data_IF_373612125310
#
_entry.id   IF_373612125310
#
_cell.length_a   1.000
_cell.length_b   1.000
_cell.length_c   1.000
_cell.angle_alpha   90.00
_cell.angle_beta   90.00
_cell.angle_gamma   90.00
#
_symmetry.space_group_name_H-M   'P 1'
#
loop_
_entity.id
_entity.type
_entity.pdbx_description
1 polymer ?
#
# COMPACT_ATOMS: atom_id res chain seq x y z
N UNK A 1 15.80 -1.45 -2.05
CA UNK A 1 15.84 -0.11 -2.90
C UNK A 1 14.75 0.39 -1.96
N UNK A 2 13.08 0.09 -1.88
CA UNK A 2 11.86 0.10 -1.53
C UNK A 2 12.06 0.93 0.32
N UNK A 3 13.30 0.44 0.99
CA UNK A 3 13.29 0.42 2.34
C UNK A 3 13.90 2.55 2.18
N UNK A 4 14.63 2.20 1.33
CA UNK A 4 15.78 3.32 1.20
C UNK A 4 14.55 4.31 0.93
N UNK A 5 13.83 4.27 -0.19
CA UNK A 5 12.49 5.64 -0.63
C UNK A 5 12.06 5.74 0.84
N UNK A 6 11.55 4.69 1.42
CA UNK A 6 10.92 4.97 2.70
C UNK A 6 11.90 5.91 3.61
N UNK A 7 13.40 5.54 3.82
CA UNK A 7 14.00 6.31 4.73
C UNK A 7 14.01 7.80 4.66
N UNK A 8 14.50 8.30 3.43
CA UNK A 8 14.40 9.27 2.36
C UNK A 8 12.92 9.91 3.01
N UNK A 9 12.17 9.71 2.62
CA UNK A 9 10.25 9.90 3.16
C UNK A 9 9.85 10.04 4.31
N UNK A 10 10.79 9.19 5.13
CA UNK A 10 10.84 9.61 6.81
C UNK A 10 10.89 10.91 6.85
N UNK A 11 12.19 11.58 6.59
CA UNK A 11 12.51 12.91 6.80
C UNK A 11 12.04 13.86 5.88
N UNK A 12 10.86 14.12 5.32
CA UNK A 12 9.72 14.85 4.72
C UNK A 12 8.83 15.16 5.22
N UNK A 13 8.15 16.14 5.14
CA UNK A 13 7.23 16.92 5.95
C UNK A 13 6.36 17.53 4.32
N UNK A 14 6.58 17.59 3.43
CA UNK A 14 5.84 17.82 2.43
C UNK A 14 5.03 17.06 1.51
N UNK A 15 4.03 16.78 1.28
CA UNK A 15 3.33 15.58 0.69
C UNK A 15 3.79 16.23 -0.90
N UNK A 16 4.11 17.16 -1.74
CA UNK A 16 4.82 17.57 -2.86
C UNK A 16 6.07 16.43 -3.23
N UNK A 17 7.22 16.64 -2.54
CA UNK A 17 8.20 15.93 -2.14
C UNK A 17 8.04 14.44 -1.88
N UNK A 18 7.25 14.07 -1.04
CA UNK A 18 7.08 12.64 -1.06
C UNK A 18 6.30 12.02 -2.20
N UNK A 19 5.89 12.75 -2.31
CA UNK A 19 5.22 11.86 -3.61
C UNK A 19 6.00 12.17 -5.27
N UNK A 20 6.70 12.71 -4.87
CA UNK A 20 8.22 13.21 -5.90
C UNK A 20 8.67 11.92 -5.66
N UNK A 21 9.26 11.45 -4.48
CA UNK A 21 10.24 10.32 -3.90
C UNK A 21 9.64 9.16 -4.78
N UNK A 22 8.69 8.93 -4.30
CA UNK A 22 7.49 7.82 -4.78
C UNK A 22 7.53 7.44 -6.35
N UNK A 23 6.94 9.03 -7.31
CA UNK A 23 7.41 8.66 -8.32
C UNK A 23 8.99 8.63 -8.97
N UNK A 24 9.78 8.82 -8.32
CA UNK A 24 11.36 8.68 -8.91
C UNK A 24 11.27 6.62 -8.03
N UNK A 25 10.77 6.72 -7.05
CA UNK A 25 11.21 4.81 -7.38
C UNK A 25 10.28 4.24 -7.99
N UNK A 26 9.08 4.68 -8.31
CA UNK A 26 8.33 3.84 -9.09
C UNK A 26 8.69 3.55 -10.83
N UNK A 27 9.26 5.03 -11.07
CA UNK A 27 9.88 5.24 -12.64
C UNK A 27 10.75 4.45 -12.97
N UNK A 28 11.53 4.29 -11.53
CA UNK A 28 13.03 3.32 -11.58
C UNK A 28 12.85 2.08 -11.62
N UNK A 29 11.60 1.41 -11.56
CA UNK A 29 10.81 -0.03 -11.28
C UNK A 29 10.38 -0.05 -12.76
N UNK A 30 9.51 0.85 -12.96
CA UNK A 30 8.81 0.90 -14.42
C UNK A 30 10.38 0.44 -15.53
N UNK A 31 11.57 1.14 -15.72
CA UNK A 31 12.42 1.16 -16.57
C UNK A 31 13.06 0.05 -16.34
N UNK A 32 13.29 -0.66 -15.25
CA UNK A 32 14.37 -1.66 -14.79
C UNK A 32 13.70 -3.23 -14.64
N UNK A 33 12.80 -3.14 -13.89
CA UNK A 33 11.98 -4.23 -13.40
C UNK A 33 10.34 -3.92 -13.52
N UNK A 34 9.65 -4.23 -14.48
CA UNK A 34 8.87 -3.79 -14.64
C UNK A 34 7.58 -4.97 -13.79
N UNK A 35 8.25 -5.66 -13.63
CA UNK A 35 7.58 -7.40 -13.27
C UNK A 35 7.08 -7.30 -11.86
N UNK A 36 8.46 -6.55 -11.05
CA UNK A 36 8.51 -6.27 -9.63
C UNK A 36 7.43 -5.03 -9.34
N UNK A 37 6.43 -4.46 -9.90
CA UNK A 37 5.90 -3.06 -9.71
C UNK A 37 4.87 -3.49 -9.19
N UNK A 38 4.02 -4.46 -9.35
CA UNK A 38 2.75 -4.78 -8.70
C UNK A 38 2.54 -4.94 -6.71
N UNK A 39 4.33 -5.56 -6.54
CA UNK A 39 4.61 -5.64 -5.52
C UNK A 39 5.17 -4.76 -4.94
N UNK A 40 6.03 -3.56 -5.53
CA UNK A 40 6.07 -2.24 -4.61
C UNK A 40 5.23 -1.79 -4.93
N UNK A 41 3.95 -1.39 -5.86
CA UNK A 41 3.00 -0.81 -5.16
C UNK A 41 2.00 -1.04 -4.21
N UNK A 42 2.18 -2.14 -3.93
CA UNK A 42 0.84 -3.24 -2.54
C UNK A 42 2.12 -2.70 -1.34
N UNK A 43 3.44 -3.23 -1.33
CA UNK A 43 3.85 -2.65 -0.33
C UNK A 43 4.42 -1.01 0.07
N UNK A 44 4.53 -0.15 -1.24
CA UNK A 44 4.36 1.07 -0.85
C UNK A 44 2.68 1.68 -0.36
N UNK A 45 1.72 0.83 -0.64
CA UNK A 45 0.53 1.09 -0.21
C UNK A 45 0.15 0.65 1.37
N UNK A 46 0.65 -0.04 1.63
CA UNK A 46 1.03 -0.86 2.74
C UNK A 46 -0.52 -2.09 2.91
N UNK A 47 -0.80 -2.59 1.58
CA UNK A 47 -1.08 -3.51 1.53
C UNK A 47 -0.35 -4.58 0.89
N UNK A 48 -1.16 -6.12 1.21
CA UNK A 48 -0.65 -7.27 0.09
C UNK A 48 -2.29 -8.28 -0.22
N UNK A 49 -3.27 -7.31 -0.72
CA UNK A 49 -4.48 -8.06 -1.53
C UNK A 49 -5.40 -6.83 -1.34
N UNK A 50 -6.23 -6.50 -2.37
CA UNK A 50 -7.56 -5.86 -2.86
C UNK A 50 -8.17 -5.82 -1.17
N UNK A 51 -8.46 -4.68 -0.78
CA UNK A 51 -9.21 -4.68 0.76
C UNK A 51 -10.58 -5.92 0.50
N UNK A 52 -11.37 -5.88 -0.44
CA UNK A 52 -12.46 -6.66 -0.62
C UNK A 52 -12.24 -8.38 -0.60
N UNK A 53 -10.95 -8.84 -0.35
CA UNK A 53 -10.65 -10.03 -0.61
C UNK A 53 -10.22 -10.29 1.08
N UNK A 54 -10.23 -9.70 1.79
CA UNK A 54 -9.99 -10.02 3.52
C UNK A 54 -8.89 -10.54 3.96
N UNK A 55 -7.79 -10.28 2.89
CA UNK A 55 -6.69 -11.18 3.26
C UNK A 55 -5.88 -9.87 4.49
N UNK A 56 -5.88 -10.74 5.07
CA UNK A 56 -4.86 -9.97 6.69
C UNK A 56 -3.78 -11.04 6.82
N UNK A 57 -3.00 -10.13 7.35
CA UNK A 57 -1.63 -11.36 7.78
C UNK A 57 -1.92 -12.22 8.88
N UNK A 58 -2.91 -11.53 9.65
CA UNK A 58 -3.39 -12.12 11.04
C UNK A 58 -2.04 -12.41 12.33
N UNK A 59 -1.52 -11.27 12.05
CA UNK A 59 -0.18 -11.59 12.96
C UNK A 59 -0.45 -10.45 14.30
N UNK A 60 -0.30 -10.79 15.67
CA UNK A 60 -0.21 -9.77 16.78
C UNK A 60 1.03 -9.70 17.31
N UNK A 61 1.13 -8.36 17.61
CA UNK A 61 2.23 -7.61 18.48
C UNK A 61 3.30 -8.66 18.84
N UNK A 62 2.65 -9.93 19.39
CA UNK A 62 3.07 -10.74 20.68
C UNK A 62 4.20 -11.63 19.40
N UNK A 63 3.79 -11.71 18.18
CA UNK A 63 4.82 -12.65 17.25
C UNK A 63 5.59 -11.84 16.93
N UNK A 64 5.28 -10.69 16.23
CA UNK A 64 6.45 -10.05 15.53
C UNK A 64 7.55 -10.02 17.26
N UNK A 65 7.31 -9.58 18.67
CA UNK A 65 8.57 -9.07 19.09
C UNK A 65 8.63 -10.22 19.31
N UNK A 66 8.39 -11.95 19.31
CA UNK A 66 8.81 -13.23 19.49
C UNK A 66 10.04 -13.74 18.35
N UNK A 67 9.67 -12.75 17.01
CA UNK A 67 10.23 -12.99 16.33
C UNK A 67 11.52 -12.09 15.51
N UNK A 68 11.40 -10.94 16.39
CA UNK A 68 12.22 -9.96 16.99
C UNK A 68 13.51 -10.57 17.60
N UNK A 69 12.91 -11.54 18.85
CA UNK A 69 13.59 -11.76 19.82
C UNK A 69 14.22 -13.05 19.14
N UNK A 70 14.25 -13.87 18.55
CA UNK A 70 14.67 -15.16 17.71
C UNK A 70 15.47 -14.63 16.68
N UNK A 71 15.64 -13.45 15.64
CA UNK A 71 16.11 -13.14 14.53
C UNK A 71 17.27 -12.54 15.37
N UNK A 72 17.19 -12.06 16.11
CA UNK A 72 18.35 -10.98 16.98
C UNK A 72 19.28 -10.81 18.22
N UNK A 73 18.54 -12.42 18.77
CA UNK A 73 18.90 -13.04 19.98
C UNK A 73 18.73 -11.99 21.20
N UNK A 74 17.80 -11.64 21.12
CA UNK A 74 17.28 -10.69 22.76
C UNK A 74 16.31 -11.59 23.52
N UNK A 75 16.54 -11.34 24.26
CA UNK A 75 14.95 -11.89 25.09
C UNK A 75 13.76 -10.90 24.64
N UNK A 76 12.63 -11.90 25.24
CA UNK A 76 11.53 -11.19 24.53
C UNK A 76 11.06 -9.64 25.83
N UNK A 77 11.52 -9.85 26.99
CA UNK A 77 11.16 -8.86 27.94
C UNK A 77 12.07 -7.45 27.47
N UNK A 78 13.20 -7.68 26.91
CA UNK A 78 14.27 -6.47 26.37
C UNK A 78 13.52 -6.18 25.45
N UNK A 79 13.13 -6.52 24.21
CA UNK A 79 12.26 -6.13 23.07
C UNK A 79 10.99 -5.39 23.88
N UNK A 80 10.22 -6.25 24.21
CA UNK A 80 8.66 -4.89 24.83
C UNK A 80 9.49 -3.77 25.52
N UNK A 81 10.57 -4.18 26.65
CA UNK A 81 11.15 -2.80 27.35
C UNK A 81 11.27 -1.68 26.31
N UNK A 82 12.38 -1.85 25.24
CA UNK A 82 12.40 -0.86 23.90
C UNK A 82 11.53 -0.83 23.56
N UNK A 83 10.36 -1.11 23.03
CA UNK A 83 9.42 -0.91 22.43
C UNK A 83 8.54 -0.10 23.36
N UNK A 84 8.72 0.11 24.50
CA UNK A 84 7.42 0.85 25.59
C UNK A 84 8.72 2.29 25.61
N UNK A 85 10.16 2.42 24.74
CA UNK A 85 10.89 3.12 25.31
C UNK A 85 10.77 4.26 24.09
N UNK A 86 10.39 3.50 22.46
CA UNK A 86 10.42 4.01 21.74
C UNK A 86 9.28 3.97 20.66
N UNK A 87 8.46 3.31 21.19
CA UNK A 87 6.98 3.32 20.37
C UNK A 87 6.55 2.64 19.16
N UNK A 88 7.91 2.18 18.62
CA UNK A 88 7.46 1.64 17.52
C UNK A 88 9.13 0.56 17.37
N UNK A 89 8.18 -1.22 17.28
CA UNK A 89 8.87 -2.39 17.11
C UNK A 89 9.74 -2.49 15.72
N UNK A 90 9.71 -1.40 14.84
CA UNK A 90 10.61 -1.35 13.70
C UNK A 90 11.82 -0.77 14.29
N UNK A 91 12.32 0.26 15.13
CA UNK A 91 12.88 0.79 15.35
C UNK A 91 13.79 0.07 16.48
N UNK A 92 12.84 -0.42 17.62
CA UNK A 92 13.81 -1.64 18.21
C UNK A 92 14.14 -2.84 16.84
N UNK A 93 13.44 -3.30 15.71
CA UNK A 93 14.46 -3.88 14.77
C UNK A 93 15.51 -3.70 14.55
N UNK A 94 15.16 -2.53 14.26
CA UNK A 94 16.92 -1.82 13.23
C UNK A 94 17.84 -1.81 14.41
N UNK A 95 17.67 -1.31 15.66
CA UNK A 95 18.83 -1.42 16.99
C UNK A 95 18.92 -2.49 17.04
N UNK A 96 18.57 -3.66 16.84
CA UNK A 96 18.64 -5.29 17.38
C UNK A 96 19.54 -5.75 16.72
N UNK A 97 19.12 -5.79 15.05
CA UNK A 97 20.24 -6.26 13.89
C UNK A 97 21.39 -5.72 13.81
N UNK A 98 22.16 -4.09 14.33
CA UNK A 98 22.98 -3.58 14.38
C UNK A 98 23.67 -4.18 15.22
N UNK A 99 23.73 -4.96 16.66
CA UNK A 99 24.40 -5.57 17.74
C UNK A 99 24.57 -6.94 17.10
N UNK A 100 24.51 -7.98 15.95
CA UNK A 100 24.98 -8.94 15.52
C UNK A 100 25.75 -9.48 14.52
N UNK A 101 27.14 -9.59 14.52
CA UNK A 101 28.14 -10.03 13.06
C UNK A 101 27.16 -11.46 13.25
N UNK A 102 27.32 -12.04 11.60
CA UNK A 102 26.50 -12.90 11.24
C UNK A 102 27.96 -13.87 10.20
N UNK A 103 28.02 -15.02 10.54
CA UNK A 103 29.54 -16.18 9.51
C UNK A 103 28.50 -16.28 8.57
N UNK A 104 27.94 -16.45 8.07
CA UNK A 104 27.23 -16.22 6.36
C UNK A 104 26.29 -15.11 5.87
N UNK A 105 25.86 -14.91 5.28
CA UNK A 105 25.44 -13.57 5.16
C UNK A 105 24.29 -13.63 4.09
N UNK A 106 23.20 -14.31 4.60
CA UNK A 106 21.69 -14.49 3.56
C UNK A 106 21.81 -13.25 2.06
N UNK A 107 20.86 -14.18 1.49
CA UNK A 107 21.08 -13.39 0.28
C UNK A 107 20.01 -11.82 0.56
N UNK A 108 20.22 -11.09 -0.36
CA UNK A 108 19.63 -9.72 0.05
C UNK A 108 17.93 -9.84 -0.41
N UNK A 109 17.10 -9.16 0.21
CA UNK A 109 15.68 -9.19 0.31
C UNK A 109 15.70 -8.39 -1.10
N UNK A 110 14.74 -8.87 -1.77
CA UNK A 110 14.09 -8.22 -2.98
C UNK A 110 12.45 -7.76 -2.69
N UNK A 111 11.74 -7.17 -3.63
CA UNK A 111 10.30 -6.79 -2.93
C UNK A 111 9.60 -7.74 -3.29
N UNK A 112 9.73 -8.30 -4.52
CA UNK A 112 8.86 -9.60 -4.81
C UNK A 112 8.95 -11.11 -3.87
N UNK A 113 10.05 -11.17 -2.83
CA UNK A 113 10.26 -12.22 -1.96
C UNK A 113 9.84 -11.82 -0.62
N UNK A 114 9.58 -10.51 -0.64
CA UNK A 114 9.10 -9.73 0.89
C UNK A 114 7.48 -10.13 0.64
N UNK A 115 6.32 -9.42 -0.50
CA UNK A 115 5.89 -9.57 -1.18
C UNK A 115 5.30 -11.21 -0.49
N UNK A 116 5.61 -11.73 -1.85
CA UNK A 116 5.06 -13.32 -1.76
C UNK A 116 5.10 -13.63 -0.36
N UNK A 117 6.01 -13.52 0.65
CA UNK A 117 6.34 -13.77 1.73
C UNK A 117 4.64 -13.41 3.19
N UNK A 118 4.61 -12.19 2.77
CA UNK A 118 3.90 -11.70 3.27
C UNK A 118 2.14 -12.19 2.90
N UNK A 119 2.11 -12.00 1.19
CA UNK A 119 0.65 -13.38 1.47
C UNK A 119 1.01 -14.47 1.52
N UNK A 120 1.95 -15.38 1.84
CA UNK A 120 1.70 -16.77 2.61
C UNK A 120 1.49 -16.73 3.44
N UNK A 121 2.08 -15.53 4.30
CA UNK A 121 1.90 -15.12 5.68
C UNK A 121 0.36 -15.35 5.82
N UNK A 122 -0.11 -14.79 5.01
CA UNK A 122 -1.61 -14.37 5.47
C UNK A 122 -2.55 -15.48 4.99
N UNK A 123 -2.05 -16.64 4.23
CA UNK A 123 -2.74 -17.40 3.85
C UNK A 123 -2.77 -18.63 4.76
N UNK A 124 -1.51 -18.86 5.67
CA UNK A 124 -1.32 -19.67 6.77
C UNK A 124 -2.52 -19.72 7.60
N UNK A 125 -3.13 -20.95 8.17
CA UNK A 125 -4.25 -21.59 8.71
C UNK A 125 -3.91 -23.14 9.83
N UNK A 126 -4.56 -22.91 10.24
CA UNK A 126 -4.59 -24.39 11.33
C UNK A 126 -3.28 -24.59 12.74
N UNK A 127 -3.51 -25.43 12.38
CA UNK A 127 -2.57 -25.85 14.50
C UNK A 127 -1.48 -25.31 14.49
N UNK A 128 -0.08 -25.60 13.58
CA UNK A 128 0.60 -25.05 13.78
C UNK A 128 1.29 -23.57 12.96
N UNK A 129 0.32 -22.73 12.31
CA UNK A 129 0.06 -21.70 11.67
C UNK A 129 0.89 -20.62 12.19
N UNK A 130 0.85 -20.55 13.57
CA UNK A 130 1.37 -19.07 14.23
C UNK A 130 2.88 -19.44 14.12
N UNK A 131 3.54 -21.08 14.42
CA UNK A 131 4.98 -20.82 14.74
C UNK A 131 5.55 -20.95 12.93
N UNK A 132 4.85 -21.11 11.96
CA UNK A 132 5.29 -21.00 10.44
C UNK A 132 5.07 -19.75 10.46
N UNK A 133 4.15 -18.49 10.51
CA UNK A 133 4.24 -17.12 10.23
C UNK A 133 5.12 -16.52 10.69
N UNK A 134 5.61 -17.16 12.54
CA UNK A 134 7.04 -16.62 13.35
C UNK A 134 8.15 -17.26 12.50
N UNK A 135 8.47 -18.11 11.65
CA UNK A 135 9.35 -19.02 11.49
C UNK A 135 9.48 -17.91 9.52
N UNK A 136 8.61 -17.34 9.02
CA UNK A 136 8.65 -16.65 7.75
C UNK A 136 8.73 -15.19 8.00
N UNK A 137 8.52 -14.81 9.46
CA UNK A 137 8.81 -13.56 9.34
C UNK A 137 10.62 -13.27 10.13
N UNK A 138 10.63 -14.25 11.01
CA UNK A 138 11.99 -14.33 11.35
C UNK A 138 13.17 -14.81 10.29
N UNK A 139 13.02 -15.12 9.09
CA UNK A 139 13.45 -15.75 8.26
C UNK A 139 13.85 -14.02 7.67
N UNK A 140 12.93 -13.43 7.33
CA UNK A 140 12.86 -12.19 6.38
C UNK A 140 13.43 -10.90 7.46
N UNK A 141 13.26 -11.17 8.56
CA UNK A 141 14.20 -10.38 9.56
C UNK A 141 15.63 -10.77 9.52
N UNK A 142 16.17 -11.97 9.91
CA UNK A 142 17.57 -12.47 9.94
C UNK A 142 18.28 -11.87 8.15
N UNK A 143 17.53 -11.69 7.34
CA UNK A 143 18.19 -11.50 6.20
C UNK A 143 18.21 -9.83 5.51
N UNK A 144 17.30 -9.41 6.49
CA UNK A 144 17.02 -8.06 6.35
C UNK A 144 18.48 -6.67 6.79
N UNK A 145 18.66 -5.78 5.70
CA UNK A 145 19.80 -5.41 6.30
C UNK A 145 19.90 -3.52 6.41
N UNK A 146 20.73 -2.92 6.95
CA UNK A 146 20.43 -1.32 7.28
C UNK A 146 19.04 -1.23 7.41
N UNK A 147 18.17 -0.40 6.88
CA UNK A 147 17.19 -0.12 7.67
C UNK A 147 15.94 -0.90 7.14
N UNK A 148 16.08 -2.10 6.41
CA UNK A 148 15.15 -2.99 6.14
C UNK A 148 14.16 -3.36 7.16
N UNK A 149 15.08 -3.89 8.13
CA UNK A 149 14.61 -4.39 9.56
C UNK A 149 13.36 -2.98 9.77
N UNK A 150 13.75 -2.29 10.09
CA UNK A 150 12.35 -1.42 10.58
C UNK A 150 11.49 -1.21 9.51
N UNK A 151 11.61 -1.19 8.21
CA UNK A 151 10.19 -0.82 7.31
C UNK A 151 9.34 -2.25 7.17
N UNK A 152 10.21 -3.55 6.91
CA UNK A 152 9.93 -4.56 7.39
C UNK A 152 8.92 -5.14 8.88
N UNK A 153 9.03 -4.76 9.92
CA UNK A 153 8.35 -4.58 10.90
C UNK A 153 7.54 -3.74 11.11
N UNK A 154 7.39 -2.53 10.53
CA UNK A 154 6.42 -1.82 10.38
C UNK A 154 5.20 -2.34 8.69
N UNK A 155 5.56 -2.84 7.93
CA UNK A 155 4.41 -3.11 7.35
C UNK A 155 3.96 -4.38 7.81
N UNK A 156 4.66 -5.49 8.74
CA UNK A 156 4.16 -6.49 9.44
C UNK A 156 3.24 -6.24 10.58
N UNK A 157 3.29 -5.22 10.83
CA UNK A 157 2.53 -4.27 11.89
C UNK A 157 0.92 -3.62 10.94
N UNK A 158 0.96 -3.62 9.90
CA UNK A 158 0.24 -3.13 8.87
C UNK A 158 0.31 -1.40 9.34
N UNK A 159 1.31 -0.83 9.83
CA UNK A 159 2.04 0.49 10.24
C UNK A 159 2.71 0.76 9.38
N UNK A 160 3.04 1.52 8.47
CA UNK A 160 4.04 1.95 7.66
C UNK A 160 4.53 3.23 8.48
N UNK A 161 4.10 4.11 8.82
CA UNK A 161 3.99 5.38 9.51
C UNK A 161 5.07 6.46 9.00
N UNK A 162 4.68 6.56 7.68
CA UNK A 162 5.57 7.14 6.59
C UNK A 162 5.01 8.70 6.05
N UNK A 163 3.62 9.00 6.94
CA UNK A 163 2.43 10.22 6.89
C UNK A 163 2.17 10.70 5.20
N UNK A 164 2.08 9.32 4.80
CA UNK A 164 1.39 9.64 3.19
C UNK A 164 0.36 8.40 3.29
N UNK A 165 -0.53 9.19 2.27
CA UNK A 165 -1.41 7.55 2.25
C UNK A 165 -1.61 7.11 1.02
N UNK A 166 -2.19 6.08 0.64
CA UNK A 166 -2.63 5.50 -0.51
C UNK A 166 -3.09 6.65 -1.81
N UNK A 167 -3.26 7.71 -1.28
CA UNK A 167 -4.05 8.39 -2.55
C UNK A 167 -2.85 9.25 -3.40
N UNK A 168 -1.77 9.33 -1.57
CA UNK A 168 -0.67 9.64 -2.52
C UNK A 168 0.53 8.70 -3.14
N UNK A 169 0.29 7.48 -3.23
CA UNK A 169 0.84 6.30 -3.56
C UNK A 169 0.52 6.46 -5.16
N UNK A 170 -1.18 6.21 -5.35
CA UNK A 170 -1.67 6.57 -6.89
C UNK A 170 -1.48 7.41 -7.59
N UNK A 171 -1.33 8.76 -6.62
CA UNK A 171 -1.25 9.91 -7.57
C UNK A 171 0.87 9.63 -7.99
N UNK A 172 1.50 9.02 -7.59
CA UNK A 172 2.82 8.89 -7.83
C UNK A 172 2.82 7.53 -9.00
N UNK A 173 2.20 6.86 -9.01
CA UNK A 173 1.77 5.69 -9.57
C UNK A 173 1.58 6.57 -11.39
N UNK A 174 0.84 7.36 -11.44
CA UNK A 174 0.17 8.10 -12.60
C UNK A 174 1.12 9.14 -13.14
N UNK A 175 2.19 10.06 -12.57
CA UNK A 175 3.12 10.97 -12.50
C UNK A 175 4.25 10.20 -12.98
N UNK A 176 4.74 8.51 -12.27
CA UNK A 176 5.54 7.57 -12.61
C UNK A 176 5.60 6.95 -14.50
N UNK A 177 4.19 6.62 -14.38
CA UNK A 177 3.76 6.41 -15.91
C UNK A 177 4.12 7.39 -16.87
N UNK A 178 3.60 8.72 -16.76
CA UNK A 178 3.68 9.43 -17.96
C UNK A 178 5.36 9.48 -18.21
N UNK A 179 6.19 9.64 -17.32
CA UNK A 179 7.80 9.71 -17.23
C UNK A 179 8.09 8.86 -18.07
N UNK A 180 7.56 7.18 -18.30
CA UNK A 180 7.74 6.18 -18.85
C UNK A 180 6.84 5.26 -20.10
N UNK A 181 5.89 6.93 -20.48
CA UNK A 181 4.70 6.28 -21.69
C UNK A 181 5.62 6.24 -22.71
N UNK A 182 5.87 4.66 -23.33
CA UNK A 182 5.90 4.53 -24.82
C UNK A 182 4.79 4.60 -25.77
N UNK A 183 3.35 4.26 -25.16
CA UNK A 183 2.33 3.50 -26.06
C UNK A 183 1.66 4.53 -26.76
N UNK A 184 1.39 5.44 -25.73
CA UNK A 184 0.34 6.96 -26.08
C UNK A 184 0.99 8.28 -25.83
N UNK A 185 0.57 9.24 -26.90
CA UNK A 185 0.55 10.96 -26.32
C UNK A 185 -0.38 11.35 -25.58
N UNK A 186 0.08 12.29 -24.47
CA UNK A 186 -1.16 12.76 -23.80
C UNK A 186 -1.78 13.54 -24.78
N UNK A 187 -3.48 13.55 -24.34
CA UNK A 187 -4.44 14.02 -25.43
C UNK A 187 -4.18 15.54 -25.40
N UNK A 188 -4.15 16.41 -26.42
CA UNK A 188 -3.65 17.80 -27.02
C UNK A 188 -4.23 19.03 -25.73
N UNK A 189 -5.44 18.38 -25.15
CA UNK A 189 -6.07 19.47 -24.45
C UNK A 189 -5.61 19.65 -22.90
N UNK A 190 -4.47 18.60 -22.56
CA UNK A 190 -4.09 18.03 -21.55
C UNK A 190 -3.17 19.42 -20.84
N UNK A 191 -3.26 20.43 -20.08
CA UNK A 191 -2.28 21.63 -19.65
C UNK A 191 -1.30 20.74 -18.70
N UNK A 192 -1.71 19.76 -17.86
CA UNK A 192 -0.58 19.27 -17.05
C UNK A 192 -0.71 17.78 -16.99
N UNK A 193 0.09 16.74 -17.84
CA UNK A 193 0.15 15.53 -17.97
C UNK A 193 0.13 14.76 -16.92
N UNK A 194 1.09 15.42 -15.67
CA UNK A 194 0.90 14.87 -14.51
C UNK A 194 0.04 14.54 -13.40
N UNK A 195 -0.88 15.89 -13.49
CA UNK A 195 -1.75 15.88 -12.59
C UNK A 195 -3.02 15.37 -13.01
N UNK A 196 -3.10 14.90 -14.33
CA UNK A 196 -4.10 14.78 -15.14
C UNK A 196 -3.91 13.02 -15.25
N UNK A 197 -2.80 12.27 -15.19
CA UNK A 197 -2.22 10.84 -15.14
C UNK A 197 -2.90 10.50 -13.79
N UNK A 198 -2.09 11.49 -13.06
CA UNK A 198 -2.41 11.08 -11.37
C UNK A 198 -4.10 10.78 -10.95
N UNK A 199 -4.77 11.91 -11.72
CA UNK A 199 -6.39 12.02 -11.28
C UNK A 199 -6.90 10.67 -12.11
N UNK A 200 -6.33 10.45 -13.18
CA UNK A 200 -6.90 9.12 -14.25
C UNK A 200 -6.65 7.52 -13.34
N UNK A 201 -5.39 7.88 -12.82
CA UNK A 201 -5.21 6.41 -11.93
C UNK A 201 -6.08 6.32 -10.48
N UNK A 202 -6.51 7.34 -10.13
CA UNK A 202 -7.19 7.40 -8.81
C UNK A 202 -8.40 6.98 -8.89
N UNK A 203 -9.20 7.56 -10.40
CA UNK A 203 -10.19 7.48 -10.55
C UNK A 203 -11.04 5.73 -10.96
N UNK A 204 -9.47 5.35 -11.47
CA UNK A 204 -9.67 3.31 -11.81
C UNK A 204 -9.21 2.72 -11.02
N UNK A 205 -8.51 3.66 -9.93
CA UNK A 205 -8.78 3.02 -8.59
C UNK A 205 -9.92 2.86 -7.88
N UNK A 206 -10.90 3.97 -7.78
CA UNK A 206 -12.17 4.11 -7.35
C UNK A 206 -12.98 3.34 -7.69
N UNK A 207 -12.67 2.59 -9.31
CA UNK A 207 -13.96 1.84 -9.77
C UNK A 207 -13.26 0.59 -9.76
N UNK A 208 -12.03 0.04 -9.58
CA UNK A 208 -11.42 -1.15 -9.55
C UNK A 208 -10.37 -0.98 -8.80
N UNK A 209 -10.23 -1.34 -7.80
CA UNK A 209 -9.30 -0.84 -6.79
C UNK A 209 -8.68 -2.73 -6.67
N UNK A 210 -7.69 -2.48 -7.73
CA UNK A 210 -7.21 -3.88 -7.90
C UNK A 210 -5.79 -3.55 -8.39
N UNK A 211 -4.36 -3.83 -7.76
CA UNK A 211 -3.27 -3.34 -8.35
C UNK A 211 -2.91 -4.22 -9.40
N UNK A 212 -3.35 -5.47 -8.98
CA UNK A 212 -2.76 -6.67 -9.68
C UNK A 212 -3.56 -6.79 -11.58
N UNK A 213 -4.33 -5.74 -11.65
CA UNK A 213 -4.95 -5.48 -12.35
C UNK A 213 -4.44 -4.56 -13.40
N UNK A 214 -4.87 -3.16 -12.17
CA UNK A 214 -4.78 -1.56 -13.10
C UNK A 214 -2.78 -1.80 -13.33
N UNK A 215 -2.00 -2.17 -12.37
CA UNK A 215 -0.56 -2.09 -13.00
C UNK A 215 -0.12 -3.15 -14.24
N UNK A 216 -0.47 -4.18 -14.48
CA UNK A 216 -0.25 -4.81 -15.60
C UNK A 216 -1.32 -3.91 -16.74
N UNK A 217 -1.85 -3.48 -16.39
CA UNK A 217 -2.76 -2.62 -17.98
C UNK A 217 -2.73 -0.94 -18.36
N UNK A 218 -1.67 -0.29 -16.73
CA UNK A 218 -0.67 0.22 -16.95
C UNK A 218 0.04 0.40 -17.86
N UNK A 219 1.15 -0.72 -17.66
CA UNK A 219 2.56 -1.12 -18.12
C UNK A 219 2.10 -1.38 -19.66
N UNK A 220 0.73 -2.10 -20.07
CA UNK A 220 0.81 -2.23 -21.13
C UNK A 220 0.60 -1.40 -22.25
N UNK A 221 -1.01 -0.74 -22.13
CA UNK A 221 -1.35 0.07 -22.17
C UNK A 221 -1.47 1.58 -22.36
N UNK A 222 -0.44 2.29 -21.21
CA UNK A 222 -0.09 3.47 -20.81
C UNK A 222 -1.35 3.95 -20.22
N UNK A 223 -1.01 4.91 -19.10
CA UNK A 223 -1.93 5.95 -18.75
C UNK A 223 -3.54 6.32 -18.95
N UNK A 224 -3.32 6.78 -19.96
CA UNK A 224 -4.29 7.16 -21.15
C UNK A 224 -5.28 6.67 -21.31
N UNK A 225 -5.16 5.31 -22.18
CA UNK A 225 -5.78 4.30 -22.02
C UNK A 225 -6.39 3.55 -20.87
N UNK A 226 -5.78 3.69 -19.80
CA UNK A 226 -6.05 2.88 -18.43
C UNK A 226 -7.74 3.11 -18.59
N UNK A 227 -8.43 4.22 -18.21
CA UNK A 227 -9.91 4.29 -18.22
C UNK A 227 -10.42 3.82 -19.11
N UNK A 228 -10.38 2.89 -20.21
CA UNK A 228 -10.89 2.03 -21.44
C UNK A 228 -10.85 0.86 -21.08
N UNK A 229 -9.87 0.16 -20.31
CA UNK A 229 -9.47 -1.37 -19.94
C UNK A 229 -9.70 -1.42 -19.07
N UNK A 230 -9.50 -0.36 -17.45
CA UNK A 230 -10.04 -0.95 -16.11
C UNK A 230 -10.94 -0.33 -16.08
N UNK A 231 -12.20 -0.64 -16.10
CA UNK A 231 -13.79 -0.20 -15.74
C UNK A 231 -14.30 -1.24 -14.59
N UNK A 232 -15.70 -0.62 -13.95
CA UNK A 232 -15.85 -1.27 -13.20
C UNK A 232 -16.31 -2.87 -13.38
N UNK A 233 -15.85 -3.41 -12.53
CA UNK A 233 -16.28 -5.13 -12.71
C UNK A 233 -17.06 -5.67 -11.63
N UNK A 234 -18.22 -6.50 -11.73
CA UNK A 234 -19.18 -7.23 -11.06
C UNK A 234 -18.34 -8.34 -10.35
N UNK A 235 -18.81 -7.92 -8.72
CA UNK A 235 -17.77 -8.13 -7.76
C UNK A 235 -16.66 -8.08 -7.22
N UNK A 236 -16.15 -7.00 -7.85
CA UNK A 236 -15.49 -5.69 -7.56
C UNK A 236 -15.90 -4.28 -6.54
N UNK A 237 -15.90 -4.51 -5.77
CA UNK A 237 -16.34 -2.93 -4.64
C UNK A 237 -15.78 -1.78 -5.04
N UNK A 238 -16.67 -0.79 -5.69
CA UNK A 238 -16.27 -0.06 -5.78
C UNK A 238 -16.31 1.34 -4.63
N UNK A 239 -15.39 1.82 -4.83
CA UNK A 239 -15.02 3.35 -3.64
C UNK A 239 -16.26 4.12 -3.45
N UNK A 240 -16.70 3.94 -2.00
CA UNK A 240 -18.24 4.76 -1.73
C UNK A 240 -18.09 6.22 -2.08
N UNK A 241 -18.98 7.01 -2.56
CA UNK A 241 -19.32 8.79 -2.89
C UNK A 241 -19.22 9.02 -1.27
N UNK A 242 -18.28 9.88 -0.44
CA UNK A 242 -18.58 10.25 1.00
C UNK A 242 -18.98 11.54 0.91
N UNK A 243 -19.55 12.07 2.11
CA UNK A 243 -19.88 13.47 2.28
C UNK A 243 -19.09 14.07 2.72
N UNK A 244 -19.27 15.57 2.84
CA UNK A 244 -18.30 16.12 3.51
C UNK A 244 -19.28 17.65 4.35
N UNK A 245 -18.44 17.24 5.84
CA UNK A 245 -19.85 17.90 6.66
C UNK A 245 -19.92 18.98 6.33
N UNK A 246 -20.84 20.05 6.58
CA UNK A 246 -21.42 21.09 6.65
C UNK A 246 -21.93 21.63 7.66
N UNK A 247 -22.02 22.88 8.40
CA UNK A 247 -22.06 23.45 9.80
C UNK A 247 -23.48 23.99 9.59
N UNK A 248 -24.39 24.15 8.37
CA UNK A 248 -25.54 24.76 8.39
C UNK A 248 -26.00 25.07 6.80
N UNK A 249 -26.92 24.64 6.12
CA UNK A 249 -27.66 25.44 4.95
C UNK A 249 -27.07 26.48 4.44
N UNK A 250 -26.40 27.31 4.80
CA UNK A 250 -26.18 28.81 4.19
C UNK A 250 -24.88 28.06 3.22
N UNK A 251 -24.38 27.42 4.08
CA UNK A 251 -23.04 26.39 4.10
C UNK A 251 -23.20 26.00 2.14
N UNK A 252 -24.09 25.40 2.55
CA UNK A 252 -24.89 24.30 1.37
C UNK A 252 -25.64 25.05 0.18
N UNK A 253 -26.27 26.09 0.15
CA UNK A 253 -26.60 26.60 -0.49
C UNK A 253 -25.84 27.64 -1.26
N UNK A 254 -24.11 28.14 -0.98
CA UNK A 254 -23.31 28.65 -1.31
C UNK A 254 -22.06 27.81 -2.36
N UNK A 255 -22.56 26.70 -1.61
CA UNK A 255 -21.79 25.44 -2.13
C UNK A 255 -22.18 24.92 -3.56
N UNK A 256 -23.56 25.08 -3.59
CA UNK A 256 -24.40 24.58 -4.48
C UNK A 256 -24.74 25.01 -5.31
N UNK A 257 -25.05 26.58 -5.23
CA UNK A 257 -25.67 27.65 -6.21
C UNK A 257 -27.00 27.67 -6.72
N UNK A 258 -26.70 27.71 -8.38
CA UNK A 258 -27.84 27.58 -9.12
C UNK A 258 -27.51 26.31 -9.87
N UNK A 259 -26.87 25.09 -9.09
CA UNK A 259 -26.87 23.77 -9.15
C UNK A 259 -28.23 22.75 -8.05
N UNK A 260 -28.92 22.16 -8.99
CA UNK A 260 -30.29 21.49 -8.36
C UNK A 260 -29.51 20.28 -7.71
N UNK A 261 -29.61 20.41 -5.95
CA UNK A 261 -29.87 19.42 -5.25
C UNK A 261 -31.15 18.72 -4.89
N UNK A 262 -30.77 17.48 -4.02
CA UNK A 262 -31.71 16.63 -3.50
C UNK A 262 -31.14 16.79 -1.95
N UNK A 263 -32.02 16.57 -1.29
CA UNK A 263 -32.35 16.35 0.43
C UNK A 263 -32.94 15.02 0.26
N UNK A 264 -31.91 13.68 1.08
CA UNK A 264 -32.32 12.76 1.61
C UNK A 264 -32.13 12.60 3.03
N UNK A 265 -33.00 11.32 3.59
CA UNK A 265 -32.52 10.78 5.09
C UNK A 265 -31.65 10.30 4.86
N UNK A 266 -30.11 11.15 5.64
CA UNK A 266 -29.14 9.86 5.95
C UNK A 266 -30.08 8.87 7.62
N UNK A 267 -30.40 7.83 7.12
CA UNK A 267 -30.02 6.78 7.60
C UNK A 267 -28.62 6.60 8.54
N UNK A 268 -29.58 5.79 10.16
CA UNK A 268 -27.78 5.56 10.99
C UNK A 268 -28.02 4.14 10.50
N UNK A 269 -26.81 3.64 9.85
CA UNK A 269 -26.46 2.23 10.06
C UNK A 269 -25.78 2.10 9.26
N UNK A 270 -25.59 0.51 8.79
CA UNK A 270 -24.37 0.10 7.83
C UNK A 270 -24.65 0.85 6.41
N UNK A 271 -23.61 0.53 5.30
CA UNK A 271 -23.56 1.09 4.17
C UNK A 271 -23.41 -0.38 3.55
N UNK A 272 -24.44 -1.11 2.31
CA UNK A 272 -24.14 -2.14 1.59
C UNK A 272 -24.05 -1.79 0.24
N UNK A 273 -23.25 -2.06 -0.45
CA UNK A 273 -22.94 -2.10 -1.43
C UNK A 273 -23.43 -3.34 -2.22
N UNK A 274 -24.27 -4.05 -2.81
CA UNK A 274 -24.94 -5.04 -3.48
C UNK A 274 -24.44 -5.19 -4.93
N UNK A 275 -24.03 -6.48 -5.34
CA UNK A 275 -24.00 -6.37 -6.50
C UNK A 275 -24.20 -8.41 -7.02
N UNK A 276 -25.29 -8.23 -8.11
CA UNK A 276 -25.95 -9.26 -8.02
C UNK A 276 -25.45 -9.79 -9.64
N UNK A 277 -24.74 -10.85 -9.68
CA UNK A 277 -23.99 -11.77 -10.25
C UNK A 277 -24.88 -12.64 -11.36
N UNK A 278 -24.15 -12.47 -12.51
CA UNK A 278 -24.82 -13.36 -13.74
C UNK A 278 -25.57 -14.80 -13.32
N UNK A 279 -24.87 -15.59 -12.32
CA UNK A 279 -25.30 -16.59 -11.51
C UNK A 279 -26.50 -16.76 -11.06
N UNK A 280 -26.94 -15.47 -10.37
CA UNK A 280 -28.17 -15.13 -9.76
C UNK A 280 -27.66 -14.55 -8.00
N UNK A 281 -26.60 -14.94 -7.55
CA UNK A 281 -25.98 -14.91 -6.12
C UNK A 281 -25.37 -13.43 -5.85
N UNK A 282 -25.34 -13.33 -4.86
CA UNK A 282 -25.11 -11.68 -4.22
C UNK A 282 -23.89 -11.51 -3.32
N UNK A 283 -22.83 -10.65 -4.02
CA UNK A 283 -22.20 -10.18 -3.17
C UNK A 283 -21.88 -8.68 -2.67
#
# INVERSE_FOLDING_TARGET
FLALAFDLISNESGRIVITDILCNMLRTVIATTPDDLVATVYLAANEIAPAHEGIELGIGEGSIIKAISEAFGRTEAQVKKLNTELGDLGLVAKGSRSSQTMMFKPEPLTVVKVFNTFRLIAKESGKDSTEKKKDRMKALLVAATDCEPLYLTRLLQAKLRLGFSNQTVLAALGQAAVYNEEHSKPPPNIKSPLEEAAKIVKQVFTVLPVYDIIVPALLTGGVWNLPKTCNFTLGVPIGPMLAKPTKGVGEILNKFQDTVFTCEYKYDGERAQVHYMEDGTFE
#
